data_IF_737717317372
#
_entry.id   IF_737717317372
#
_cell.length_a   1.000
_cell.length_b   1.000
_cell.length_c   1.000
_cell.angle_alpha   90.00
_cell.angle_beta   90.00
_cell.angle_gamma   90.00
#
_symmetry.space_group_name_H-M   'P 1'
#
loop_
_entity.id
_entity.type
_entity.pdbx_description
1 polymer ?
#
# COMPACT_ATOMS: atom_id res chain seq x y z
N UNK A 1 3.64 40.92 -12.71
CA UNK A 1 4.47 39.25 -12.76
C UNK A 1 4.29 38.68 -11.30
N UNK A 2 3.49 38.05 -10.70
CA UNK A 2 3.62 37.69 -9.36
C UNK A 2 3.49 36.04 -9.43
N UNK A 3 4.44 35.27 -9.42
CA UNK A 3 4.88 33.69 -9.19
C UNK A 3 3.69 33.39 -8.59
N UNK A 4 2.72 32.31 -8.54
CA UNK A 4 1.94 31.63 -7.90
C UNK A 4 2.60 30.71 -7.38
N UNK A 5 2.45 31.29 -5.78
CA UNK A 5 3.34 30.09 -4.41
C UNK A 5 2.03 28.74 -4.65
N UNK A 6 2.54 27.89 -5.12
CA UNK A 6 1.48 26.43 -5.14
C UNK A 6 1.22 26.09 -3.71
N UNK A 7 0.78 26.54 -3.11
CA UNK A 7 0.64 26.42 -1.18
C UNK A 7 0.39 24.71 -1.60
N UNK A 8 1.34 23.96 -0.99
CA UNK A 8 1.21 22.38 -1.16
C UNK A 8 0.49 21.99 0.32
N UNK A 9 -0.71 21.63 0.34
CA UNK A 9 -1.51 21.49 1.79
C UNK A 9 -0.84 20.35 1.79
N UNK A 10 0.00 19.84 3.10
CA UNK A 10 0.46 18.63 3.79
C UNK A 10 -0.47 18.18 4.47
N UNK A 11 -1.25 17.55 4.61
CA UNK A 11 -2.50 16.60 4.99
C UNK A 11 -1.38 15.41 5.78
N UNK A 12 -0.92 15.71 6.74
CA UNK A 12 -0.26 14.53 7.77
C UNK A 12 -1.25 14.09 8.64
N UNK A 13 -1.26 12.53 7.49
CA UNK A 13 -2.57 11.25 8.57
C UNK A 13 -1.65 10.65 9.32
N UNK A 14 -2.08 10.32 10.34
CA UNK A 14 -1.43 9.66 11.29
C UNK A 14 -2.05 8.03 10.95
N UNK A 15 -1.49 6.87 10.51
CA UNK A 15 -1.78 5.81 10.29
C UNK A 15 -1.87 4.58 11.17
N UNK A 16 -0.77 5.06 12.18
CA UNK A 16 -0.89 4.44 13.45
C UNK A 16 0.10 5.43 14.23
N UNK A 17 -0.32 5.54 15.83
CA UNK A 17 -0.24 5.97 16.74
C UNK A 17 -0.47 5.29 18.35
N UNK A 18 0.71 4.75 18.45
CA UNK A 18 0.94 3.93 19.74
C UNK A 18 1.82 4.82 20.55
N UNK A 19 1.25 4.98 21.47
CA UNK A 19 2.39 5.87 22.42
C UNK A 19 2.30 4.85 23.74
N UNK A 20 3.39 4.28 24.45
CA UNK A 20 3.93 3.92 25.39
C UNK A 20 4.80 4.56 26.53
N UNK A 21 4.29 4.77 27.47
CA UNK A 21 5.15 5.46 28.58
C UNK A 21 6.11 4.64 29.29
N UNK A 22 7.40 4.38 28.72
CA UNK A 22 9.03 3.97 28.99
C UNK A 22 9.46 4.29 30.92
N UNK A 23 8.64 5.57 31.07
CA UNK A 23 9.13 5.38 32.61
C UNK A 23 8.24 6.63 33.03
N UNK A 24 7.85 6.86 34.08
CA UNK A 24 7.14 7.70 34.91
C UNK A 24 5.66 7.24 35.48
N UNK A 25 5.13 7.66 36.04
CA UNK A 25 3.32 7.51 36.10
C UNK A 25 2.60 7.63 34.51
N UNK A 26 1.19 6.97 35.08
CA UNK A 26 0.04 6.70 33.64
C UNK A 26 -0.80 7.90 34.49
N UNK A 27 -1.49 8.46 34.12
CA UNK A 27 -2.70 10.04 34.34
C UNK A 27 -3.25 8.49 36.05
N UNK A 28 -3.03 7.66 35.91
CA UNK A 28 -4.46 7.15 37.38
C UNK A 28 -3.36 7.24 38.85
N UNK A 29 -1.83 7.58 39.05
CA UNK A 29 -1.16 7.43 39.84
C UNK A 29 -1.16 8.87 40.53
N UNK A 30 -0.81 8.44 42.21
CA UNK A 30 -0.71 9.72 42.99
C UNK A 30 -0.48 10.65 42.69
N UNK A 31 -1.01 12.08 42.32
CA UNK A 31 -0.25 13.20 41.53
C UNK A 31 0.69 13.81 42.48
N UNK A 32 1.50 13.54 43.22
CA UNK A 32 2.38 13.91 44.30
C UNK A 32 3.81 13.56 44.33
N UNK A 33 3.76 12.04 43.80
CA UNK A 33 5.15 11.33 43.33
C UNK A 33 5.40 11.95 42.90
N UNK A 34 6.21 12.98 42.47
CA UNK A 34 7.26 13.41 41.35
C UNK A 34 8.89 12.59 41.30
N UNK A 35 8.84 11.42 39.91
CA UNK A 35 9.66 10.12 40.32
C UNK A 35 10.90 11.27 39.53
N UNK A 36 11.91 11.62 40.76
CA UNK A 36 13.48 11.99 40.18
C UNK A 36 14.36 11.31 39.48
N UNK A 37 15.03 11.49 38.40
CA UNK A 37 16.00 10.87 37.95
C UNK A 37 17.12 11.30 38.79
N UNK A 38 18.25 10.27 38.97
CA UNK A 38 19.20 10.91 39.53
C UNK A 38 20.37 11.78 38.57
N UNK A 39 21.30 12.11 39.34
CA UNK A 39 22.32 12.92 38.67
C UNK A 39 23.15 11.26 37.87
N UNK A 40 23.30 11.09 36.34
CA UNK A 40 23.93 9.99 35.84
C UNK A 40 23.19 9.65 33.96
N UNK A 41 24.13 8.58 33.85
CA UNK A 41 23.52 8.05 32.23
C UNK A 41 22.56 6.98 32.68
N UNK A 42 21.23 7.41 31.68
CA UNK A 42 20.00 6.43 31.87
C UNK A 42 19.56 6.19 30.62
N UNK A 43 19.51 4.42 30.87
CA UNK A 43 19.38 3.85 29.57
C UNK A 43 17.67 2.66 29.74
N UNK A 44 17.03 3.60 28.65
CA UNK A 44 15.69 3.15 28.46
C UNK A 44 15.62 1.66 27.64
N UNK A 45 15.67 0.45 27.61
CA UNK A 45 15.16 -0.05 26.68
C UNK A 45 13.70 -0.14 26.23
N UNK A 46 13.16 -0.38 25.15
CA UNK A 46 11.76 -0.10 24.63
C UNK A 46 11.85 -1.16 23.53
N UNK A 47 10.66 -2.14 23.48
CA UNK A 47 9.93 -2.73 22.39
C UNK A 47 8.47 -2.75 21.86
N UNK A 48 8.04 -2.45 20.73
CA UNK A 48 6.94 -1.99 20.00
C UNK A 48 6.81 -3.20 18.86
N UNK A 49 5.55 -4.03 19.21
CA UNK A 49 5.23 -4.76 18.27
C UNK A 49 4.32 -3.92 16.92
N UNK A 50 4.64 -4.27 15.11
CA UNK A 50 3.88 -3.57 14.72
C UNK A 50 2.38 -4.61 14.50
N UNK A 51 1.68 -3.84 14.11
CA UNK A 51 0.19 -4.20 13.98
C UNK A 51 0.72 -5.61 12.80
N UNK A 52 -0.19 -6.80 12.63
CA UNK A 52 -0.34 -7.96 11.67
C UNK A 52 -1.46 -7.52 10.72
N UNK A 53 -1.87 -6.08 11.04
CA UNK A 53 -2.92 -5.58 9.92
C UNK A 53 -1.99 -5.45 8.69
N UNK A 54 -2.99 -5.30 7.29
CA UNK A 54 -1.63 -5.07 6.06
C UNK A 54 -1.52 -3.68 6.28
N UNK A 55 -0.30 -3.35 7.02
CA UNK A 55 0.30 -2.17 6.56
C UNK A 55 1.17 -1.65 5.52
N UNK A 56 1.01 -0.43 5.20
CA UNK A 56 1.66 0.08 3.83
C UNK A 56 3.25 -0.10 3.76
N UNK A 57 3.56 -0.25 2.69
CA UNK A 57 5.34 0.06 3.22
C UNK A 57 5.75 1.01 3.07
N UNK A 58 7.02 1.01 3.23
CA UNK A 58 7.26 2.90 3.23
C UNK A 58 7.82 3.13 1.54
N UNK A 59 7.00 4.08 0.93
CA UNK A 59 6.64 4.61 -0.24
C UNK A 59 7.14 6.22 -0.06
N UNK A 60 8.50 6.78 -1.65
CA UNK A 60 8.24 7.96 -1.65
C UNK A 60 8.14 7.91 -3.47
N UNK A 61 6.69 8.77 -3.37
CA UNK A 61 6.23 9.02 -4.87
C UNK A 61 6.63 11.07 -4.77
N UNK A 62 5.65 11.50 -5.67
CA UNK A 62 5.53 12.75 -6.26
C UNK A 62 4.93 13.56 -6.24
N UNK A 63 3.52 12.43 -5.45
CA UNK A 63 1.70 11.88 -5.21
C UNK A 63 1.73 12.32 -3.84
N UNK A 64 2.96 11.57 -3.03
CA UNK A 64 2.99 11.35 -1.54
C UNK A 64 3.87 10.38 -0.65
N UNK A 65 3.80 10.84 0.26
CA UNK A 65 5.17 9.65 1.05
C UNK A 65 4.65 9.00 2.39
N UNK A 66 4.75 7.88 2.46
CA UNK A 66 4.37 7.12 4.00
C UNK A 66 6.18 6.94 4.60
N UNK A 67 5.71 7.61 5.35
CA UNK A 67 7.10 7.22 6.15
C UNK A 67 6.72 7.26 8.12
N UNK A 68 7.38 6.39 8.45
CA UNK A 68 6.90 5.72 9.66
C UNK A 68 8.22 6.12 10.64
N UNK A 69 7.98 6.29 11.71
CA UNK A 69 8.74 7.46 12.80
C UNK A 69 8.82 6.48 14.71
N UNK A 70 9.78 6.26 15.00
CA UNK A 70 9.76 6.50 16.69
C UNK A 70 9.69 7.69 17.39
N UNK A 71 9.15 8.31 17.77
CA UNK A 71 9.13 9.83 18.11
C UNK A 71 9.13 9.49 20.09
N UNK A 72 10.16 9.73 20.69
CA UNK A 72 10.81 10.34 22.27
C UNK A 72 11.11 11.24 22.72
N UNK A 73 9.43 11.56 23.90
CA UNK A 73 9.10 12.58 24.39
C UNK A 73 9.39 12.49 25.82
N UNK A 74 10.63 13.53 26.40
CA UNK A 74 10.62 13.71 28.11
C UNK A 74 9.94 14.41 28.32
N UNK A 75 9.18 14.06 29.20
CA UNK A 75 8.36 15.31 29.87
C UNK A 75 8.95 15.74 31.41
N UNK A 76 9.13 17.25 31.01
CA UNK A 76 9.87 17.72 31.97
C UNK A 76 9.08 18.84 33.18
N UNK A 77 8.52 18.94 34.37
CA UNK A 77 7.96 19.80 34.75
C UNK A 77 8.30 21.38 34.82
N UNK A 78 7.90 22.01 34.08
CA UNK A 78 8.40 23.58 33.97
C UNK A 78 9.69 23.97 32.83
N UNK A 79 9.74 23.16 32.02
CA UNK A 79 10.24 23.48 30.92
C UNK A 79 9.71 22.68 29.48
N UNK A 80 10.67 22.89 28.47
CA UNK A 80 10.01 22.31 27.51
C UNK A 80 10.43 21.14 26.81
N UNK A 81 9.40 20.24 27.10
CA UNK A 81 9.79 18.56 26.68
C UNK A 81 10.74 18.62 25.42
N UNK A 82 12.10 18.03 25.77
CA UNK A 82 12.63 17.41 24.50
C UNK A 82 12.19 16.31 23.85
N UNK A 83 12.57 16.09 22.25
CA UNK A 83 12.01 15.06 21.67
C UNK A 83 13.19 14.91 21.36
N UNK A 84 13.07 13.50 20.64
CA UNK A 84 13.96 13.12 19.78
C UNK A 84 13.00 11.63 18.99
N UNK A 85 13.12 12.41 17.17
CA UNK A 85 12.78 11.39 15.82
C UNK A 85 13.50 10.29 15.61
N UNK A 86 13.00 9.07 15.12
CA UNK A 86 14.01 8.06 14.44
C UNK A 86 13.30 7.20 13.65
N UNK A 87 13.51 8.30 11.89
CA UNK A 87 12.63 7.44 10.75
C UNK A 87 13.17 5.67 11.06
N UNK A 88 12.41 4.47 10.26
CA UNK A 88 12.71 3.59 9.75
C UNK A 88 11.90 2.90 8.26
N UNK A 89 11.83 2.24 7.91
CA UNK A 89 11.66 1.93 6.62
C UNK A 89 10.71 0.49 6.60
N UNK A 90 9.45 0.62 6.73
CA UNK A 90 8.91 -0.80 6.62
C UNK A 90 8.91 -1.30 5.42
N UNK A 91 9.18 -2.67 4.97
CA UNK A 91 9.98 -3.40 3.82
C UNK A 91 8.67 -4.55 3.50
N UNK A 92 8.07 -4.48 2.49
CA UNK A 92 6.83 -5.72 2.41
C UNK A 92 7.44 -7.21 2.87
N UNK A 93 6.69 -8.19 2.70
CA UNK A 93 7.11 -9.48 2.65
C UNK A 93 7.47 -9.69 0.98
N UNK A 94 8.85 -10.30 1.26
CA UNK A 94 9.54 -10.70 0.30
C UNK A 94 9.27 -11.27 -0.49
N UNK A 95 8.66 -10.84 -1.98
CA UNK A 95 8.42 -11.72 -3.28
C UNK A 95 9.56 -11.95 -3.84
N UNK A 96 9.35 -13.63 -3.54
CA UNK A 96 10.70 -14.44 -4.85
C UNK A 96 9.79 -14.48 -5.72
N UNK A 97 9.97 -13.59 -7.23
CA UNK A 97 9.68 -14.02 -8.46
C UNK A 97 9.58 -15.48 -9.15
N UNK A 98 10.81 -16.18 -8.44
CA UNK A 98 11.22 -17.86 -8.82
C UNK A 98 10.72 -19.00 -8.08
N UNK A 99 9.77 -18.19 -6.82
CA UNK A 99 8.99 -19.06 -6.22
C UNK A 99 7.66 -19.89 -6.94
N UNK A 100 7.68 -20.84 -7.11
CA UNK A 100 7.38 -21.59 -7.75
C UNK A 100 5.77 -22.02 -7.55
N UNK A 101 4.63 -21.30 -7.01
CA UNK A 101 3.48 -20.50 -7.02
C UNK A 101 3.20 -19.69 -8.00
N UNK A 102 4.37 -18.81 -8.37
CA UNK A 102 4.37 -17.78 -9.31
C UNK A 102 4.85 -18.10 -10.61
N UNK A 103 5.57 -19.20 -10.94
CA UNK A 103 5.74 -19.80 -11.91
C UNK A 103 4.70 -20.64 -13.33
N UNK A 104 3.57 -20.71 -12.35
CA UNK A 104 2.73 -21.48 -13.19
C UNK A 104 1.87 -20.84 -14.21
N UNK A 105 1.35 -21.05 -15.21
CA UNK A 105 0.49 -20.07 -16.13
C UNK A 105 -0.36 -19.95 -16.04
N UNK A 106 -0.77 -18.85 -16.20
CA UNK A 106 -1.85 -18.74 -15.95
C UNK A 106 -3.44 -17.98 -16.94
N UNK A 107 -4.09 -18.68 -17.18
CA UNK A 107 -4.93 -18.37 -18.56
C UNK A 107 -6.45 -17.73 -18.18
N UNK A 108 -6.35 -16.80 -19.09
CA UNK A 108 -7.92 -16.12 -18.77
C UNK A 108 -8.73 -16.45 -20.14
N UNK A 109 -10.08 -17.02 -20.37
CA UNK A 109 -10.74 -16.96 -21.12
C UNK A 109 -11.98 -16.36 -21.23
N UNK A 110 -12.57 -15.11 -22.02
CA UNK A 110 -14.12 -14.72 -22.23
C UNK A 110 -14.59 -14.76 -23.71
N UNK A 111 -15.47 -14.77 -23.61
CA UNK A 111 -16.60 -14.43 -24.67
C UNK A 111 -17.21 -13.86 -24.84
N UNK A 112 -18.03 -13.09 -25.97
CA UNK A 112 -18.64 -12.17 -25.79
C UNK A 112 -19.86 -12.34 -27.46
N UNK A 113 -20.83 -12.59 -27.16
CA UNK A 113 -21.98 -12.98 -27.97
C UNK A 113 -22.90 -11.71 -28.52
N UNK A 114 -22.82 -11.61 -29.42
CA UNK A 114 -23.58 -10.28 -30.58
C UNK A 114 -24.79 -10.81 -30.87
N UNK A 115 -26.17 -10.21 -30.76
CA UNK A 115 -27.48 -10.16 -31.67
C UNK A 115 -27.92 -9.49 -32.09
N UNK A 116 -28.43 -8.65 -33.10
CA UNK A 116 -28.65 -7.37 -33.88
C UNK A 116 -29.89 -8.32 -34.24
N UNK A 117 -31.25 -7.57 -34.00
CA UNK A 117 -32.02 -7.25 -34.15
C UNK A 117 -32.88 -8.63 -34.91
N UNK A 118 -32.53 -9.18 -36.02
CA UNK A 118 -33.11 -10.40 -36.79
C UNK A 118 -32.23 -11.10 -37.39
N UNK A 119 -31.20 -12.16 -36.88
CA UNK A 119 -30.79 -13.19 -37.09
C UNK A 119 -28.95 -13.06 -37.66
N UNK A 120 -28.58 -12.32 -36.79
CA UNK A 120 -26.86 -12.67 -37.34
C UNK A 120 -26.32 -12.66 -35.79
N UNK A 121 -26.20 -14.29 -35.18
CA UNK A 121 -25.03 -13.85 -34.10
C UNK A 121 -23.54 -14.28 -34.01
N UNK A 122 -23.06 -13.33 -34.50
CA UNK A 122 -22.07 -13.00 -34.43
C UNK A 122 -21.26 -13.36 -32.75
N UNK A 123 -20.24 -14.38 -33.00
CA UNK A 123 -19.61 -14.91 -31.33
C UNK A 123 -17.91 -14.29 -31.34
N UNK A 124 -17.31 -13.77 -30.57
CA UNK A 124 -16.08 -13.22 -30.25
C UNK A 124 -15.81 -14.18 -28.72
N UNK A 125 -14.25 -15.26 -28.84
CA UNK A 125 -13.58 -15.64 -28.20
C UNK A 125 -12.45 -14.93 -27.95
N UNK A 126 -11.74 -14.59 -26.97
CA UNK A 126 -10.38 -14.43 -26.23
C UNK A 126 -9.99 -15.28 -25.68
N UNK A 127 -9.08 -16.37 -25.68
CA UNK A 127 -7.88 -16.48 -24.50
C UNK A 127 -6.76 -16.17 -24.51
N UNK A 128 -6.46 -15.65 -23.56
CA UNK A 128 -5.05 -14.87 -23.38
C UNK A 128 -4.14 -16.18 -22.12
N UNK A 129 -3.25 -16.31 -22.38
CA UNK A 129 -2.16 -17.33 -21.35
C UNK A 129 -0.77 -16.72 -21.12
N UNK A 130 -0.35 -16.12 -19.54
CA UNK A 130 0.75 -15.74 -19.38
C UNK A 130 1.60 -17.25 -18.92
N UNK A 131 2.60 -17.19 -19.05
CA UNK A 131 3.39 -18.36 -18.50
C UNK A 131 3.86 -18.28 -17.22
N UNK A 132 3.42 -17.28 -16.30
CA UNK A 132 3.52 -17.00 -15.31
C UNK A 132 2.89 -16.00 -14.93
N UNK A 133 2.96 -15.46 -13.51
CA UNK A 133 2.50 -14.32 -12.62
C UNK A 133 3.18 -13.13 -12.28
N UNK A 134 4.42 -13.78 -11.79
CA UNK A 134 5.28 -12.50 -11.25
C UNK A 134 6.54 -12.51 -12.47
N UNK A 135 6.81 -11.27 -12.00
CA UNK A 135 8.08 -10.45 -13.18
C UNK A 135 9.03 -9.76 -12.64
N UNK A 136 10.51 -9.51 -12.76
CA UNK A 136 10.97 -8.39 -12.53
C UNK A 136 10.96 -7.19 -13.25
N UNK A 137 11.04 -5.99 -12.86
CA UNK A 137 11.30 -4.62 -13.86
C UNK A 137 12.48 -5.20 -14.72
N UNK A 138 11.87 -4.27 -15.98
CA UNK A 138 13.05 -5.35 -16.71
C UNK A 138 12.75 -5.80 -17.67
N UNK A 139 12.14 -7.12 -17.48
CA UNK A 139 11.96 -8.11 -17.82
C UNK A 139 10.93 -8.10 -19.22
N UNK A 140 10.56 -9.08 -20.08
CA UNK A 140 9.85 -9.02 -21.39
C UNK A 140 8.64 -9.81 -20.96
N UNK A 141 7.83 -9.10 -21.05
CA UNK A 141 6.46 -9.82 -20.93
C UNK A 141 5.93 -10.85 -21.70
N UNK A 142 5.87 -12.45 -21.82
CA UNK A 142 5.27 -12.95 -22.71
C UNK A 142 3.91 -13.71 -22.50
N UNK A 143 2.94 -13.04 -23.72
CA UNK A 143 1.81 -12.98 -23.56
C UNK A 143 1.48 -13.92 -24.69
N UNK A 144 0.77 -15.29 -24.76
CA UNK A 144 -0.27 -16.22 -25.58
C UNK A 144 -1.43 -15.56 -25.56
N UNK A 145 -1.85 -15.14 -26.94
CA UNK A 145 -3.06 -14.71 -27.19
C UNK A 145 -3.98 -15.66 -28.40
N UNK A 146 -5.06 -16.32 -28.44
CA UNK A 146 -6.03 -17.03 -29.01
C UNK A 146 -7.25 -16.13 -29.32
N UNK A 147 -7.40 -16.04 -30.93
CA UNK A 147 -9.06 -15.38 -30.71
C UNK A 147 -9.37 -16.05 -31.85
N UNK A 148 -10.68 -16.31 -31.73
CA UNK A 148 -11.57 -16.68 -32.56
C UNK A 148 -12.83 -15.70 -32.77
N UNK A 149 -12.77 -15.08 -34.33
CA UNK A 149 -13.41 -14.10 -35.02
C UNK A 149 -14.64 -14.65 -35.52
N UNK A 150 -15.76 -15.04 -35.07
CA UNK A 150 -16.94 -15.05 -35.64
C UNK A 150 -17.64 -14.04 -36.55
N UNK A 151 -17.75 -12.85 -36.34
CA UNK A 151 -18.36 -11.86 -36.40
C UNK A 151 -18.08 -10.98 -37.78
N UNK A 152 -18.92 -10.38 -38.41
CA UNK A 152 -18.77 -9.63 -39.88
C UNK A 152 -17.75 -8.52 -40.22
N UNK A 153 -17.04 -8.07 -38.69
CA UNK A 153 -16.31 -7.22 -38.92
C UNK A 153 -15.01 -7.38 -38.01
N UNK A 154 -14.21 -6.21 -38.51
CA UNK A 154 -12.80 -6.38 -38.13
C UNK A 154 -12.41 -6.00 -36.43
N UNK A 155 -11.48 -7.23 -35.31
CA UNK A 155 -11.49 -6.73 -34.18
C UNK A 155 -10.05 -6.04 -34.12
N UNK A 156 -9.55 -5.81 -33.28
CA UNK A 156 -8.93 -5.24 -32.63
C UNK A 156 -8.17 -5.89 -31.03
N UNK A 157 -7.09 -6.34 -30.99
CA UNK A 157 -6.67 -6.53 -29.56
C UNK A 157 -5.91 -5.68 -28.92
N UNK A 158 -6.56 -4.97 -27.74
CA UNK A 158 -5.54 -4.14 -27.21
C UNK A 158 -5.30 -4.88 -25.48
N UNK A 159 -3.75 -4.36 -25.15
CA UNK A 159 -3.43 -5.16 -24.08
C UNK A 159 -2.85 -3.97 -23.36
N UNK A 160 -2.87 -3.22 -22.06
CA UNK A 160 -2.69 -2.61 -20.99
C UNK A 160 -2.16 -3.31 -19.92
N UNK A 161 -0.70 -3.00 -19.15
CA UNK A 161 -0.84 -3.23 -18.04
C UNK A 161 -1.19 -2.28 -17.26
N UNK A 162 -1.87 -2.04 -16.06
CA UNK A 162 -2.79 -1.94 -15.42
C UNK A 162 -2.22 -1.77 -13.85
N UNK A 163 -1.53 -1.11 -13.24
CA UNK A 163 -1.18 -1.48 -11.62
C UNK A 163 -2.28 -0.53 -10.98
N UNK A 164 -2.98 -1.50 -9.97
CA UNK A 164 -4.09 -1.71 -9.21
C UNK A 164 -3.39 -0.54 -7.93
N UNK A 165 -3.67 0.75 -7.81
CA UNK A 165 -3.40 1.25 -6.67
C UNK A 165 -4.56 0.68 -5.60
N UNK A 166 -3.86 0.70 -3.75
CA UNK A 166 -5.10 0.49 -3.22
C UNK A 166 -5.03 1.87 -2.82
N UNK A 167 -6.34 2.53 -3.28
CA UNK A 167 -6.67 4.05 -2.71
C UNK A 167 -7.08 4.33 -1.47
N UNK A 168 -5.73 4.79 -0.74
CA UNK A 168 -6.75 5.34 0.44
C UNK A 168 -7.14 6.31 1.00
N UNK A 169 -8.75 6.19 0.77
CA UNK A 169 -9.26 7.32 0.70
C UNK A 169 -9.79 7.96 1.77
N UNK A 170 -9.43 9.26 2.39
CA UNK A 170 -8.87 9.55 3.81
C UNK A 170 -10.69 10.31 3.80
N UNK A 171 -11.61 9.57 4.61
CA UNK A 171 -12.61 10.35 5.27
C UNK A 171 -12.99 10.43 6.09
N UNK A 172 -13.04 11.86 6.51
CA UNK A 172 -12.96 12.33 7.73
C UNK A 172 -13.61 11.12 9.42
N UNK A 173 -11.68 10.36 9.60
CA UNK A 173 -12.16 9.63 10.95
C UNK A 173 -12.53 7.79 11.21
N UNK A 174 -12.93 7.78 9.51
CA UNK A 174 -13.97 6.41 9.67
C UNK A 174 -13.36 5.55 8.42
N UNK A 175 -12.15 4.30 8.86
CA UNK A 175 -12.10 3.38 8.40
C UNK A 175 -12.82 2.68 7.49
N UNK A 176 -12.96 2.74 6.42
CA UNK A 176 -14.06 1.51 5.59
C UNK A 176 -12.72 0.63 4.63
N UNK A 177 -12.31 -0.42 4.52
CA UNK A 177 -11.79 -1.00 3.80
C UNK A 177 -12.91 -1.47 2.79
N UNK A 178 -13.09 -0.54 1.72
CA UNK A 178 -13.41 -1.14 -0.06
C UNK A 178 -12.48 -2.24 -0.11
N UNK A 179 -12.59 -3.33 0.11
CA UNK A 179 -11.98 -4.50 -0.95
C UNK A 179 -13.01 -4.32 -2.41
N UNK A 180 -12.32 -4.01 -2.97
CA UNK A 180 -12.38 -4.24 -4.49
C UNK A 180 -11.77 -5.55 -4.57
N UNK A 181 -12.29 -6.85 -5.04
CA UNK A 181 -12.01 -8.04 -5.06
C UNK A 181 -11.09 -8.16 -6.34
N UNK A 182 -9.89 -8.71 -6.16
CA UNK A 182 -8.43 -8.38 -6.97
C UNK A 182 -8.74 -9.60 -7.73
N UNK A 183 -9.27 -10.25 -9.24
CA UNK A 183 -9.02 -10.59 -9.97
C UNK A 183 -7.09 -10.42 -10.04
N UNK A 184 -6.49 -11.83 -9.52
CA UNK A 184 -5.41 -12.27 -9.12
C UNK A 184 -4.64 -11.75 -10.44
N UNK A 185 -4.14 -10.14 -10.44
CA UNK A 185 -2.70 -9.99 -11.82
C UNK A 185 -2.02 -9.20 -10.19
N UNK A 186 -1.38 -9.62 -9.35
CA UNK A 186 -0.23 -8.72 -8.93
C UNK A 186 1.03 -8.69 -9.72
N UNK A 187 0.53 -7.30 -10.47
CA UNK A 187 1.74 -7.10 -11.19
C UNK A 187 2.53 -5.94 -10.44
N UNK A 188 3.97 -5.69 -10.38
CA UNK A 188 4.89 -4.52 -9.64
C UNK A 188 4.49 -3.33 -10.18
#
# INVERSE_FOLDING_TARGET
MKSGERKTLKDDQYLLDEKIVIWGKDKHDDPDATQILPRGMHQFTFAFQLPQCQMPCSMETRMGTIRYYVKCIIDIPYASSPQGIKYFSLIGPHIDCMEEKYLSALCGQDHKVQCFRCCQRGTIALRVILERTAYCCGENLKIKAHIENRQDFTVSLNIKLMQEFLEIRVKNGVFRSAQTQPHHIQML
#
